data_IF_181877938173
#
_entry.id   IF_181877938173
#
_cell.length_a   1.000
_cell.length_b   1.000
_cell.length_c   1.000
_cell.angle_alpha   90.00
_cell.angle_beta   90.00
_cell.angle_gamma   90.00
#
_symmetry.space_group_name_H-M   'P 1'
#
loop_
_entity.id
_entity.type
_entity.pdbx_description
1 polymer ?
#
# COMPACT_ATOMS: atom_id res chain seq x y z
N UNK A 1 37.52 -61.90 -0.34
CA UNK A 1 37.65 -59.94 0.02
C UNK A 1 37.61 -59.58 -1.42
N UNK A 2 36.68 -58.66 -1.84
CA UNK A 2 35.90 -58.47 -2.55
C UNK A 2 37.02 -56.65 -2.68
N UNK A 3 37.37 -56.31 -4.16
CA UNK A 3 38.23 -55.34 -3.96
C UNK A 3 37.37 -53.85 -4.01
N UNK A 4 38.10 -52.79 -3.63
CA UNK A 4 37.10 -51.28 -3.32
C UNK A 4 36.76 -51.15 -4.88
N UNK A 5 37.69 -51.89 -5.84
CA UNK A 5 36.82 -51.60 -7.30
C UNK A 5 36.02 -52.10 -7.88
N UNK A 6 35.36 -53.41 -7.20
CA UNK A 6 34.55 -54.07 -7.46
C UNK A 6 33.34 -53.83 -7.10
N UNK A 7 33.16 -52.95 -5.56
CA UNK A 7 31.93 -51.99 -4.94
C UNK A 7 32.18 -51.10 -6.30
N UNK A 8 32.67 -50.61 -6.39
CA UNK A 8 32.32 -49.05 -7.34
C UNK A 8 31.75 -49.47 -8.46
N UNK A 9 31.93 -50.86 -8.88
CA UNK A 9 31.59 -51.46 -10.29
C UNK A 9 30.18 -51.64 -10.51
N UNK A 10 29.74 -52.34 -9.04
CA UNK A 10 28.47 -52.45 -8.20
C UNK A 10 27.58 -51.38 -8.27
N UNK A 11 28.31 -50.61 -7.88
CA UNK A 11 27.45 -49.08 -7.20
C UNK A 11 27.30 -48.31 -8.71
N UNK A 12 27.94 -48.14 -9.78
CA UNK A 12 27.79 -47.53 -11.55
C UNK A 12 26.56 -48.38 -11.87
N UNK A 13 26.38 -49.71 -11.90
CA UNK A 13 25.54 -50.25 -12.42
C UNK A 13 24.16 -50.42 -11.89
N UNK A 14 23.98 -49.96 -10.25
CA UNK A 14 23.00 -49.35 -9.30
C UNK A 14 22.23 -48.46 -10.17
N UNK A 15 23.32 -47.63 -9.95
CA UNK A 15 22.45 -46.17 -10.67
C UNK A 15 22.56 -46.40 -12.27
N UNK A 16 22.45 -46.90 -12.93
CA UNK A 16 22.22 -46.95 -14.92
C UNK A 16 21.24 -47.73 -14.97
N UNK A 17 20.86 -48.79 -13.87
CA UNK A 17 19.74 -49.62 -13.75
C UNK A 17 18.22 -49.56 -13.04
N UNK A 18 18.86 -48.62 -12.18
CA UNK A 18 17.35 -47.50 -11.54
C UNK A 18 16.83 -47.51 -12.29
N UNK A 19 15.30 -47.66 -12.06
CA UNK A 19 13.62 -47.50 -12.40
C UNK A 19 13.58 -45.99 -12.59
N UNK A 20 13.54 -45.23 -14.06
CA UNK A 20 12.97 -44.03 -13.72
C UNK A 20 12.21 -43.86 -12.45
N UNK A 21 12.18 -43.09 -11.39
CA UNK A 21 11.10 -42.76 -10.53
C UNK A 21 9.75 -41.87 -11.72
N UNK A 22 8.82 -42.60 -11.11
CA UNK A 22 7.54 -41.36 -12.14
C UNK A 22 7.44 -40.42 -11.75
N UNK A 23 7.14 -39.57 -12.84
CA UNK A 23 7.23 -38.16 -12.46
C UNK A 23 5.93 -37.60 -11.21
N UNK A 24 6.43 -37.10 -10.31
CA UNK A 24 5.82 -36.15 -9.27
C UNK A 24 4.95 -35.91 -9.64
N UNK A 25 3.41 -36.51 -8.87
CA UNK A 25 1.90 -35.67 -9.49
C UNK A 25 2.39 -34.04 -9.41
N UNK A 26 2.11 -33.01 -10.99
CA UNK A 26 1.81 -32.09 -10.72
C UNK A 26 1.04 -31.50 -9.30
N UNK A 27 1.72 -30.99 -8.62
CA UNK A 27 1.08 -30.16 -7.71
C UNK A 27 -0.60 -29.50 -8.06
N UNK A 28 -1.86 -30.07 -7.45
CA UNK A 28 -2.76 -29.15 -7.73
C UNK A 28 -2.16 -27.47 -7.75
N UNK A 29 -2.87 -26.49 -8.59
CA UNK A 29 -2.18 -25.34 -8.69
C UNK A 29 -3.06 -24.80 -7.29
N UNK A 30 -1.98 -23.76 -6.67
CA UNK A 30 -2.41 -23.43 -5.50
C UNK A 30 -3.76 -22.36 -5.32
N UNK A 31 -4.78 -22.80 -4.56
CA UNK A 31 -6.17 -22.04 -5.20
C UNK A 31 -5.86 -20.62 -4.54
N UNK A 32 -6.25 -19.95 -5.77
CA UNK A 32 -6.08 -18.25 -5.70
C UNK A 32 -6.68 -17.75 -4.10
N UNK A 33 -6.13 -17.00 -3.33
CA UNK A 33 -6.75 -17.17 -1.74
C UNK A 33 -7.98 -15.73 -2.56
N UNK A 34 -9.26 -15.67 -1.67
CA UNK A 34 -9.77 -14.31 -2.35
C UNK A 34 -9.38 -12.95 -2.38
N UNK A 35 -9.81 -12.14 -2.82
CA UNK A 35 -8.77 -10.73 -2.31
C UNK A 35 -9.48 -10.47 -1.09
N UNK A 36 -10.83 -10.51 -0.78
CA UNK A 36 -11.77 -10.08 0.48
C UNK A 36 -10.41 -11.09 1.77
N UNK A 37 -10.01 -11.77 1.41
CA UNK A 37 -9.51 -12.82 2.77
C UNK A 37 -8.17 -12.30 3.04
N UNK A 38 -7.29 -11.83 1.45
CA UNK A 38 -5.98 -11.04 1.68
C UNK A 38 -6.17 -9.93 2.45
N UNK A 39 -7.25 -9.00 1.81
CA UNK A 39 -7.24 -7.72 2.99
C UNK A 39 -7.82 -7.66 4.10
N UNK A 40 -8.12 -8.95 4.74
CA UNK A 40 -7.99 -9.25 6.23
C UNK A 40 -7.20 -9.89 6.88
N UNK A 41 -6.28 -9.92 6.01
CA UNK A 41 -4.58 -10.25 6.49
C UNK A 41 -3.72 -9.04 7.34
N UNK A 42 -3.12 -9.66 8.69
CA UNK A 42 -2.54 -8.69 9.74
C UNK A 42 -1.65 -8.13 9.05
N UNK A 43 -1.68 -7.06 9.64
CA UNK A 43 0.09 -5.89 8.90
C UNK A 43 0.26 -5.72 10.89
N UNK A 44 2.17 -5.67 10.67
CA UNK A 44 2.98 -5.36 11.95
C UNK A 44 3.01 -4.26 12.04
N UNK A 45 3.12 -4.55 13.63
CA UNK A 45 2.12 -3.19 14.60
C UNK A 45 3.62 -1.95 13.89
N UNK A 46 4.54 -2.23 13.62
CA UNK A 46 5.53 -1.35 12.95
C UNK A 46 4.63 -0.23 11.71
N UNK A 47 4.59 -1.29 10.98
CA UNK A 47 3.70 -0.28 9.68
C UNK A 47 3.16 0.42 9.91
N UNK A 48 2.00 -0.34 10.75
CA UNK A 48 0.70 0.36 11.11
C UNK A 48 0.81 1.65 12.08
N UNK A 49 1.92 2.04 13.07
CA UNK A 49 2.40 2.88 13.47
C UNK A 49 3.19 3.94 12.47
N UNK A 50 3.80 3.63 11.91
CA UNK A 50 4.49 4.28 10.71
C UNK A 50 3.50 5.21 9.65
N UNK A 51 2.54 4.35 9.86
CA UNK A 51 1.60 4.40 8.76
C UNK A 51 0.68 5.87 9.26
N UNK A 52 0.23 5.74 10.40
CA UNK A 52 -0.57 6.72 11.50
C UNK A 52 0.36 7.80 11.53
N UNK A 53 2.10 7.94 11.81
CA UNK A 53 2.84 9.13 12.51
C UNK A 53 2.64 9.77 10.67
N UNK A 54 2.72 8.96 9.75
CA UNK A 54 3.16 9.40 8.54
C UNK A 54 2.28 10.65 8.07
N UNK A 55 1.04 9.64 8.28
CA UNK A 55 0.20 10.34 7.39
C UNK A 55 -0.61 11.52 9.13
N UNK A 56 -0.43 11.53 10.27
CA UNK A 56 -0.46 13.25 10.97
C UNK A 56 0.39 13.69 10.81
N UNK A 57 1.59 13.30 10.61
CA UNK A 57 2.64 14.47 9.90
C UNK A 57 1.99 15.30 9.11
N UNK A 58 1.47 14.26 7.63
CA UNK A 58 1.42 15.07 6.29
C UNK A 58 0.43 15.87 6.68
N UNK A 59 -0.92 15.39 6.91
CA UNK A 59 -2.03 16.13 7.89
C UNK A 59 -1.24 17.80 8.14
N UNK A 60 -0.31 17.57 9.26
CA UNK A 60 -0.33 19.01 10.22
C UNK A 60 0.36 19.82 9.30
N UNK A 61 1.44 19.12 8.39
CA UNK A 61 2.48 20.20 7.69
C UNK A 61 1.14 20.48 6.96
N UNK A 62 0.38 19.80 6.19
CA UNK A 62 -0.58 20.63 5.04
C UNK A 62 -1.30 21.57 5.66
N UNK A 63 -1.96 21.56 6.88
CA UNK A 63 -2.66 22.62 7.44
C UNK A 63 -1.80 23.89 7.51
N UNK A 64 -1.04 23.91 8.07
CA UNK A 64 0.34 24.44 8.89
C UNK A 64 0.92 24.95 7.56
N UNK A 65 0.80 24.71 6.40
CA UNK A 65 1.28 25.39 5.36
C UNK A 65 0.32 26.15 4.54
N UNK A 66 -0.99 25.98 4.66
CA UNK A 66 -2.33 26.39 3.82
C UNK A 66 -2.32 27.92 4.31
N UNK A 67 -2.67 28.54 3.00
CA UNK A 67 -2.68 29.99 3.26
C UNK A 67 -4.40 30.13 3.86
N UNK A 68 -4.75 31.15 4.35
CA UNK A 68 -6.50 31.23 3.99
C UNK A 68 -6.94 31.32 3.01
N UNK A 69 -8.49 31.06 3.18
CA UNK A 69 -9.41 31.53 1.39
C UNK A 69 -9.18 32.94 1.29
N UNK A 70 -9.06 32.70 -0.19
CA UNK A 70 -9.01 34.58 -0.73
C UNK A 70 -10.20 34.74 -0.22
N UNK A 71 -11.55 34.26 -0.42
CA UNK A 71 -12.49 34.84 -0.13
C UNK A 71 -13.38 33.98 0.89
N UNK A 72 -13.18 34.41 2.22
CA UNK A 72 -14.16 33.18 3.29
C UNK A 72 -15.62 33.01 3.39
N UNK A 73 -16.10 34.33 2.38
CA UNK A 73 -18.00 34.21 2.14
C UNK A 73 -18.47 33.26 1.17
N UNK A 74 -16.80 32.85 0.80
CA UNK A 74 -17.28 31.85 -0.84
C UNK A 74 -17.89 30.50 -0.39
N UNK A 75 -19.18 30.70 -0.92
CA UNK A 75 -19.86 29.24 -0.65
C UNK A 75 -18.70 28.09 -2.16
N UNK A 76 -18.46 26.88 -1.27
CA UNK A 76 -17.51 26.42 -1.81
C UNK A 76 -18.49 25.74 -3.18
N UNK A 77 -18.33 25.58 -3.99
CA UNK A 77 -18.71 24.39 -5.01
C UNK A 77 -18.71 23.14 -4.60
N UNK A 78 -20.19 22.47 -4.81
CA UNK A 78 -20.75 21.08 -4.39
C UNK A 78 -19.49 19.97 -4.39
N UNK A 79 -18.86 20.14 -5.36
CA UNK A 79 -18.11 18.76 -5.60
C UNK A 79 -16.90 19.26 -4.64
N UNK A 80 -16.39 20.15 -4.34
CA UNK A 80 -15.27 20.15 -2.94
C UNK A 80 -15.31 19.48 -1.86
N UNK A 81 -17.04 20.35 -1.63
CA UNK A 81 -17.73 19.52 -0.25
C UNK A 81 -17.50 18.12 -0.31
N UNK A 82 -18.10 17.69 -1.66
CA UNK A 82 -18.06 16.11 -1.68
C UNK A 82 -17.02 15.19 -1.87
N UNK A 83 -15.70 16.09 -2.20
CA UNK A 83 -14.58 15.65 -2.54
C UNK A 83 -13.97 15.48 -0.74
N UNK A 84 -14.38 16.94 -0.61
CA UNK A 84 -13.70 16.72 1.28
C UNK A 84 -14.08 15.57 2.32
N UNK A 85 -15.79 15.53 2.12
CA UNK A 85 -16.28 14.24 2.68
C UNK A 85 -15.96 13.26 2.30
N UNK A 86 -15.73 12.57 0.91
CA UNK A 86 -14.83 11.16 0.39
C UNK A 86 -13.57 11.32 1.16
N UNK A 87 -12.72 12.18 1.17
CA UNK A 87 -11.45 12.29 1.76
C UNK A 87 -11.37 12.07 3.15
N UNK A 88 -12.62 12.70 3.77
CA UNK A 88 -12.53 12.59 5.31
C UNK A 88 -13.12 10.72 5.72
N UNK A 89 -13.94 10.27 4.93
CA UNK A 89 -14.41 8.87 5.33
C UNK A 89 -13.09 8.12 5.20
N UNK A 90 -12.51 7.98 3.83
CA UNK A 90 -11.57 7.36 3.38
C UNK A 90 -10.35 7.68 4.71
N UNK A 91 -9.95 9.05 4.98
CA UNK A 91 -8.89 9.23 6.39
C UNK A 91 -9.61 8.20 7.38
N UNK A 92 -10.70 8.27 7.79
CA UNK A 92 -11.63 7.54 8.80
C UNK A 92 -11.01 6.19 8.81
N UNK A 93 -11.31 5.39 8.16
CA UNK A 93 -11.21 4.38 7.26
C UNK A 93 -9.74 3.73 7.69
N UNK A 94 -8.57 4.46 6.83
CA UNK A 94 -7.61 4.46 7.35
C UNK A 94 -7.05 4.62 8.54
N UNK A 95 -7.29 5.06 9.25
CA UNK A 95 -6.80 4.81 10.49
C UNK A 95 -7.64 4.39 11.55
N UNK A 96 -8.78 3.83 11.15
CA UNK A 96 -9.98 2.54 11.85
C UNK A 96 -9.09 1.55 11.61
N UNK A 97 -8.40 1.21 10.23
CA UNK A 97 -7.68 0.25 10.06
C UNK A 97 -6.25 -0.33 10.20
N UNK A 98 -5.93 0.85 10.60
CA UNK A 98 -4.56 0.72 11.44
C UNK A 98 -4.57 0.46 12.53
N UNK A 99 -5.60 0.91 13.45
CA UNK A 99 -5.89 0.50 14.73
C UNK A 99 -6.35 -1.11 14.66
N UNK A 100 -6.64 -1.62 14.14
CA UNK A 100 -7.68 -2.76 14.49
C UNK A 100 -6.56 -3.67 13.36
N UNK A 101 -5.02 -3.40 12.81
CA UNK A 101 -3.93 -3.65 11.95
C UNK A 101 -4.63 -4.47 10.90
N UNK A 102 -5.21 -4.46 10.03
CA UNK A 102 -5.74 -4.93 8.43
C UNK A 102 -4.97 -4.18 7.39
N UNK A 103 -4.80 -5.17 6.87
CA UNK A 103 -4.05 -4.57 5.25
C UNK A 103 -4.81 -3.70 4.82
N UNK A 104 -6.66 -3.73 4.91
CA UNK A 104 -7.34 -3.11 4.38
C UNK A 104 -6.70 -1.58 4.27
N UNK A 105 -6.32 -1.38 5.49
CA UNK A 105 -5.49 0.08 5.56
C UNK A 105 -4.90 0.48 4.93
N UNK A 106 -4.06 -0.29 4.11
CA UNK A 106 -3.15 0.27 3.08
C UNK A 106 -3.77 0.31 1.50
N UNK A 107 -4.51 -0.05 1.43
CA UNK A 107 -5.73 0.40 0.09
C UNK A 107 -6.25 1.60 0.38
N UNK A 108 -6.97 1.62 1.55
CA UNK A 108 -7.72 2.83 2.12
C UNK A 108 -6.88 4.18 2.01
N UNK A 109 -5.50 3.68 3.24
CA UNK A 109 -4.77 4.88 2.78
C UNK A 109 -4.08 5.18 1.27
N UNK A 110 -4.24 4.52 0.39
CA UNK A 110 -3.55 4.83 -0.53
C UNK A 110 -4.94 5.40 -1.57
N UNK A 111 -6.00 5.55 -1.31
CA UNK A 111 -7.36 6.03 -1.97
C UNK A 111 -7.17 7.55 -1.28
N UNK A 112 -7.00 7.54 0.06
CA UNK A 112 -7.13 8.56 0.31
C UNK A 112 -5.75 9.63 0.30
N UNK A 113 -4.51 8.72 -0.26
CA UNK A 113 -3.54 9.89 -0.98
C UNK A 113 -3.80 10.04 -1.98
N UNK A 114 -4.26 9.17 -2.85
CA UNK A 114 -4.53 9.71 -4.00
C UNK A 114 -5.97 10.92 -4.04
N UNK A 115 -6.68 11.10 -3.54
CA UNK A 115 -7.55 11.68 -3.24
C UNK A 115 -7.34 13.36 -2.49
N UNK A 116 -6.27 13.08 -1.78
CA UNK A 116 -5.82 14.50 -1.47
C UNK A 116 -4.61 14.94 -2.44
N UNK A 117 -3.79 14.24 -2.82
CA UNK A 117 -3.33 14.66 -4.54
C UNK A 117 -3.94 15.29 -5.86
N UNK A 118 -5.45 14.87 -5.82
CA UNK A 118 -6.45 15.32 -6.68
C UNK A 118 -6.87 16.70 -6.23
N UNK A 119 -7.39 16.83 -4.62
CA UNK A 119 -7.65 18.22 -3.83
C UNK A 119 -6.71 18.74 -4.45
N UNK A 120 -5.46 18.76 -3.49
CA UNK A 120 -4.35 19.80 -3.52
C UNK A 120 -4.09 20.43 -5.25
N UNK A 121 -4.65 19.51 -5.86
CA UNK A 121 -4.55 20.33 -7.78
C UNK A 121 -5.73 21.29 -8.05
N UNK A 122 -6.98 20.50 -7.41
CA UNK A 122 -8.18 21.10 -7.64
C UNK A 122 -8.44 22.26 -7.28
N UNK A 123 -7.23 22.18 -6.11
CA UNK A 123 -7.56 23.72 -4.86
C UNK A 123 -7.30 25.14 -5.25
N UNK A 124 -6.05 25.07 -6.25
CA UNK A 124 -6.27 26.25 -7.11
C UNK A 124 -6.99 26.68 -8.36
N UNK A 125 -7.07 25.34 -8.83
CA UNK A 125 -8.20 25.91 -10.47
C UNK A 125 -9.75 25.91 -9.56
N UNK A 126 -9.81 25.96 -8.45
CA UNK A 126 -11.27 25.98 -7.68
C UNK A 126 -11.46 27.71 -7.54
N UNK A 127 -10.37 28.43 -7.58
CA UNK A 127 -10.42 29.66 -6.96
C UNK A 127 -10.02 29.99 -5.25
N UNK A 128 -10.12 28.89 -4.97
CA UNK A 128 -10.41 29.20 -3.29
C UNK A 128 -9.54 29.55 -2.75
N UNK A 129 -8.32 29.48 -3.40
CA UNK A 129 -7.04 30.66 -2.66
C UNK A 129 -6.67 31.63 -4.02
N UNK A 130 -5.54 32.64 -3.64
CA UNK A 130 -5.40 33.53 -4.34
C UNK A 130 -4.73 33.18 -5.06
N UNK A 131 -4.14 32.15 -5.36
CA UNK A 131 -2.80 31.84 -6.20
C UNK A 131 -1.74 30.18 -6.11
N UNK A 132 -0.83 29.68 -6.71
CA UNK A 132 -0.20 29.16 -6.44
C UNK A 132 1.06 29.29 -5.70
N UNK A 133 1.12 28.88 -4.08
CA UNK A 133 2.47 29.19 -3.87
C UNK A 133 3.39 28.24 -3.54
N UNK A 134 4.62 28.69 -2.72
CA UNK A 134 5.07 27.32 -2.32
C UNK A 134 4.80 26.56 -1.02
N UNK A 135 3.14 26.87 -0.51
CA UNK A 135 2.62 25.96 0.00
C UNK A 135 1.81 24.69 -0.50
N UNK A 136 1.54 24.70 -1.72
CA UNK A 136 0.73 24.31 -3.02
C UNK A 136 2.21 22.96 -3.36
N UNK A 137 3.08 23.23 -3.64
CA UNK A 137 4.31 22.56 -3.33
C UNK A 137 4.64 21.71 -2.29
N UNK A 138 4.36 22.04 -1.09
CA UNK A 138 4.48 20.93 0.26
C UNK A 138 2.93 20.66 0.10
N UNK A 139 1.97 20.70 -0.31
CA UNK A 139 1.07 20.51 -0.14
C UNK A 139 1.42 18.29 -0.49
N UNK A 140 1.19 19.06 -2.06
CA UNK A 140 1.27 17.94 -3.12
C UNK A 140 2.59 16.74 -3.38
N UNK A 141 3.71 17.64 -2.34
CA UNK A 141 4.86 16.83 -2.04
C UNK A 141 4.69 15.98 -1.06
N UNK A 142 3.77 16.28 0.50
CA UNK A 142 3.38 15.35 1.04
C UNK A 142 2.56 14.06 0.77
N UNK A 143 1.04 14.84 0.20
CA UNK A 143 0.60 13.81 -0.43
C UNK A 143 1.04 13.00 -1.51
N UNK A 144 1.96 12.82 -2.07
CA UNK A 144 2.59 12.19 -3.39
C UNK A 144 3.23 11.28 -2.45
N UNK A 145 3.89 11.74 -1.29
CA UNK A 145 4.63 10.69 -0.28
C UNK A 145 3.98 9.87 0.23
N UNK A 146 3.13 10.37 0.73
CA UNK A 146 1.81 9.33 1.26
C UNK A 146 1.60 8.44 0.27
N UNK A 147 1.27 8.71 -0.68
CA UNK A 147 0.90 7.72 -2.07
C UNK A 147 2.11 6.55 -2.12
N UNK A 148 3.43 7.01 -1.85
CA UNK A 148 4.05 6.13 -2.62
C UNK A 148 4.04 5.58 -1.16
N UNK A 149 4.05 6.08 0.09
CA UNK A 149 5.26 4.84 1.56
C UNK A 149 3.22 3.94 1.42
N UNK A 150 2.18 4.42 0.85
CA UNK A 150 0.63 3.25 0.87
C UNK A 150 1.13 2.24 -0.21
N UNK A 151 1.74 2.88 -1.29
CA UNK A 151 1.92 1.57 -2.30
C UNK A 151 3.50 0.62 -1.87
N UNK A 152 4.29 1.08 -1.11
CA UNK A 152 5.10 0.50 -0.85
C UNK A 152 4.68 -0.15 0.25
N UNK A 153 4.01 -0.23 0.75
CA UNK A 153 3.63 -0.86 2.46
C UNK A 153 2.53 -1.97 2.10
N UNK A 154 2.06 -1.59 0.75
CA UNK A 154 0.73 -2.74 -0.16
C UNK A 154 1.68 -3.54 -0.41
N UNK A 155 3.13 -3.48 -1.47
CA UNK A 155 3.98 -4.20 -1.70
C UNK A 155 4.75 -5.50 -0.69
N UNK A 156 4.84 -4.82 0.16
CA UNK A 156 6.00 -5.90 1.14
C UNK A 156 5.15 -6.44 2.13
N UNK A 157 3.77 -5.98 2.32
CA UNK A 157 2.37 -6.87 3.24
C UNK A 157 1.90 -8.17 2.21
N UNK A 158 2.82 -7.80 0.80
CA UNK A 158 1.91 -9.51 0.19
C UNK A 158 3.16 -10.07 0.79
N UNK A 159 2.40 -12.02 0.62
CA UNK A 159 3.42 -12.95 0.80
C UNK A 159 4.11 -13.27 -0.24
N UNK A 160 5.56 -13.45 -0.50
CA UNK A 160 6.41 -14.18 -1.21
C UNK A 160 6.06 -15.41 -0.94
#
# INVERSE_FOLDING_TARGET
MATTKDRLAELEDAWVTAPEAPPAPLAPPAARTPLAARLQEPITQEQALTGMVAWLAGLAIGIAVEPPPANPNAVDPWFITAMGTILLVALLTTFAGFLVRRRWSMVSSLLAAGLLVVSTVMCPLSGHHAGVGAWWGVQLGCGLALLAGSALGLRQASPR
#
